data_IF_035418065548
#
_entry.id   IF_035418065548
#
_cell.length_a   1.000
_cell.length_b   1.000
_cell.length_c   1.000
_cell.angle_alpha   90.00
_cell.angle_beta   90.00
_cell.angle_gamma   90.00
#
_symmetry.space_group_name_H-M   'P 1'
#
loop_
_entity.id
_entity.type
_entity.pdbx_description
1 polymer ?
#
# COMPACT_ATOMS: atom_id res chain seq x y z
N UNK A 1 -12.38 -1.01 27.61
CA UNK A 1 -11.01 -0.21 27.08
C UNK A 1 -10.43 -1.09 25.62
N UNK A 2 -10.81 -1.80 25.29
CA UNK A 2 -10.61 -2.93 24.30
C UNK A 2 -10.37 -3.28 23.54
N UNK A 3 -11.09 -2.55 22.16
CA UNK A 3 -11.24 -2.05 20.83
C UNK A 3 -10.57 -1.51 20.05
N UNK A 4 -9.81 -0.97 20.35
CA UNK A 4 -8.69 0.14 19.30
C UNK A 4 -7.00 -0.72 18.95
N UNK A 5 -7.22 -1.62 19.82
CA UNK A 5 -5.44 -2.52 19.75
C UNK A 5 -6.38 -3.41 18.66
N UNK A 6 -7.51 -3.98 18.63
CA UNK A 6 -7.96 -4.96 18.41
C UNK A 6 -8.32 -5.18 16.64
N UNK A 7 -8.92 -3.62 16.37
CA UNK A 7 -8.85 -2.94 15.04
C UNK A 7 -7.85 -2.61 14.72
N UNK A 8 -6.97 -2.02 15.37
CA UNK A 8 -5.54 -1.67 14.69
C UNK A 8 -4.82 -2.62 14.02
N UNK A 9 -4.77 -3.95 14.45
CA UNK A 9 -4.66 -5.17 14.43
C UNK A 9 -5.27 -5.88 12.94
N UNK A 10 -6.38 -5.93 13.11
CA UNK A 10 -7.23 -6.22 11.79
C UNK A 10 -6.84 -5.39 10.15
N UNK A 11 -6.90 -4.11 10.80
CA UNK A 11 -6.60 -2.97 9.65
C UNK A 11 -5.19 -3.77 9.06
N UNK A 12 -4.06 -3.46 10.46
CA UNK A 12 -2.91 -4.31 9.63
C UNK A 12 -3.13 -5.67 8.84
N UNK A 13 -3.65 -6.45 8.92
CA UNK A 13 -4.04 -7.77 8.82
C UNK A 13 -4.34 -7.68 7.65
N UNK A 14 -4.92 -6.43 7.08
CA UNK A 14 -5.53 -6.44 6.05
C UNK A 14 -5.14 -5.83 5.27
N UNK A 15 -4.18 -4.58 5.62
CA UNK A 15 -3.11 -4.08 4.38
C UNK A 15 -1.95 -4.92 4.24
N UNK A 16 -1.60 -5.63 5.15
CA UNK A 16 -0.56 -6.80 4.50
C UNK A 16 -1.42 -7.34 3.60
N UNK A 17 -2.51 -8.52 3.56
CA UNK A 17 -3.08 -8.92 2.65
C UNK A 17 -3.16 -8.03 1.44
N UNK A 18 -3.79 -6.95 1.27
CA UNK A 18 -3.14 -6.01 0.34
C UNK A 18 -1.99 -5.67 -0.32
N UNK A 19 -1.32 -5.29 -0.01
CA UNK A 19 -0.18 -5.61 -0.26
C UNK A 19 0.52 -6.65 -0.87
N UNK A 20 0.34 -7.94 -0.38
CA UNK A 20 0.36 -9.17 -1.18
C UNK A 20 -0.13 -9.48 -2.39
N UNK A 21 -1.81 -9.09 -2.12
CA UNK A 21 -2.22 -8.87 -3.35
C UNK A 21 -1.93 -8.25 -4.83
N UNK A 22 -1.30 -6.94 -4.35
CA UNK A 22 -0.51 -6.06 -5.52
C UNK A 22 0.41 -6.38 -5.82
N UNK A 23 1.23 -7.36 -5.20
CA UNK A 23 2.22 -8.08 -5.85
C UNK A 23 2.25 -8.92 -6.71
N UNK A 24 0.95 -9.77 -7.17
CA UNK A 24 0.74 -10.52 -7.63
C UNK A 24 0.37 -10.18 -9.00
N UNK A 25 0.79 -10.28 -10.30
CA UNK A 25 0.90 -10.11 -11.29
C UNK A 25 -0.19 -10.70 -12.19
N UNK A 26 -1.15 -11.90 -11.44
CA UNK A 26 -1.53 -12.46 -12.42
C UNK A 26 -3.06 -11.76 -11.86
N UNK A 27 -3.41 -11.54 -11.19
CA UNK A 27 -4.47 -10.49 -11.06
C UNK A 27 -5.55 -9.65 -11.74
N UNK A 28 -6.40 -10.83 -12.56
CA UNK A 28 -7.08 -9.68 -13.39
C UNK A 28 -8.13 -8.51 -13.17
N UNK A 29 -8.14 -8.90 -11.59
CA UNK A 29 -9.74 -8.09 -10.93
C UNK A 29 -9.09 -6.51 -10.64
N UNK A 30 -7.71 -6.22 -10.68
CA UNK A 30 -7.81 -4.61 -10.67
C UNK A 30 -8.80 -3.70 -11.87
N UNK A 31 -9.86 -3.70 -11.42
CA UNK A 31 -10.48 -2.76 -11.72
C UNK A 31 -10.69 -1.12 -11.56
N UNK A 32 -11.00 -0.25 -12.00
CA UNK A 32 -10.31 1.27 -11.78
C UNK A 32 -11.25 1.16 -10.21
N UNK A 33 -12.53 0.84 -9.91
CA UNK A 33 -13.31 1.19 -9.01
C UNK A 33 -12.30 0.13 -7.50
N UNK A 34 -11.92 -0.83 -7.92
CA UNK A 34 -11.32 -1.59 -7.06
C UNK A 34 -10.03 -0.64 -6.73
N UNK A 35 -8.75 -0.17 -7.25
CA UNK A 35 -7.74 0.95 -7.55
C UNK A 35 -8.42 1.81 -6.45
N UNK A 36 -9.25 2.46 -6.79
CA UNK A 36 -9.61 3.76 -5.95
C UNK A 36 -9.83 3.44 -4.54
N UNK A 37 -10.74 2.50 -4.25
CA UNK A 37 -11.15 1.85 -3.12
C UNK A 37 -9.53 1.51 -2.26
N UNK A 38 -8.86 0.66 -3.01
CA UNK A 38 -7.46 0.13 -1.78
C UNK A 38 -6.75 1.51 -2.08
N UNK A 39 -6.63 2.49 -2.96
CA UNK A 39 -5.48 3.35 -2.26
C UNK A 39 -6.22 4.23 -1.61
N UNK A 40 -7.59 4.65 -1.38
CA UNK A 40 -8.50 5.29 -0.45
C UNK A 40 -8.01 4.71 0.85
N UNK A 41 -7.98 3.29 0.78
CA UNK A 41 -8.33 3.16 2.70
C UNK A 41 -6.61 2.81 3.00
N UNK A 42 -5.43 2.52 1.72
CA UNK A 42 -4.21 3.20 1.84
C UNK A 42 -3.53 4.31 2.60
N UNK A 43 -4.47 5.21 1.67
CA UNK A 43 -4.27 6.58 2.31
C UNK A 43 -4.82 7.08 4.02
N UNK A 44 -5.57 6.30 4.33
CA UNK A 44 -6.55 6.22 5.96
C UNK A 44 -5.59 5.63 6.75
N UNK A 45 -4.62 4.56 6.42
CA UNK A 45 -3.80 3.95 7.37
C UNK A 45 -2.56 4.85 7.19
N UNK A 46 -2.28 5.42 6.04
CA UNK A 46 -1.27 6.40 6.08
C UNK A 46 -1.26 7.93 7.24
N UNK A 47 -2.83 8.41 7.08
CA UNK A 47 -2.68 9.00 8.29
C UNK A 47 -3.08 8.77 9.51
N UNK A 48 -3.61 7.13 9.53
CA UNK A 48 -3.42 7.22 11.18
C UNK A 48 -2.04 7.05 11.40
N UNK A 49 -1.18 6.06 10.53
CA UNK A 49 0.39 6.01 10.88
C UNK A 49 0.83 7.04 11.57
N UNK A 50 0.63 8.41 10.78
CA UNK A 50 1.15 9.93 10.74
C UNK A 50 0.59 10.45 11.89
N UNK A 51 -0.21 10.31 12.54
CA UNK A 51 -1.07 10.35 14.29
C UNK A 51 -0.23 9.36 15.12
N UNK A 52 0.18 8.91 15.14
CA UNK A 52 1.22 7.81 15.88
C UNK A 52 1.72 8.82 16.98
N UNK A 53 2.39 8.60 18.19
CA UNK A 53 3.37 8.66 18.67
C UNK A 53 4.25 7.67 18.58
N UNK A 54 5.80 8.17 18.91
CA UNK A 54 6.92 7.30 19.39
C UNK A 54 7.11 6.62 19.52
N UNK A 55 6.29 6.00 20.60
CA UNK A 55 6.61 5.07 21.51
C UNK A 55 5.52 4.12 20.92
N UNK A 56 4.25 4.58 20.29
CA UNK A 56 3.09 3.88 19.70
C UNK A 56 4.01 3.18 18.30
N UNK A 57 4.78 4.12 17.66
CA UNK A 57 5.38 3.37 16.68
C UNK A 57 6.25 2.22 17.13
N UNK A 58 6.93 2.50 18.39
CA UNK A 58 7.78 1.01 18.79
C UNK A 58 6.99 0.39 18.88
N UNK A 59 5.78 0.23 19.50
CA UNK A 59 5.38 -1.15 19.63
C UNK A 59 4.70 -1.69 18.14
N UNK A 60 4.08 -0.66 17.29
CA UNK A 60 3.47 -0.78 16.01
C UNK A 60 4.77 -2.05 15.13
N UNK A 61 6.26 -1.73 15.12
CA UNK A 61 7.42 -2.21 14.71
C UNK A 61 7.48 -3.86 15.68
N UNK A 62 7.79 -3.66 16.77
CA UNK A 62 7.69 -4.95 17.30
C UNK A 62 6.47 -5.75 17.22
N UNK A 63 4.99 -5.43 17.39
CA UNK A 63 4.06 -6.64 16.33
C UNK A 63 4.58 -6.46 15.08
N UNK A 64 4.78 -6.00 14.28
CA UNK A 64 5.09 -6.22 13.10
C UNK A 64 6.32 -7.67 12.70
N UNK A 65 6.90 -7.16 13.57
CA UNK A 65 8.42 -8.17 13.85
C UNK A 65 8.03 -9.28 14.02
N UNK A 66 6.86 -9.38 15.29
CA UNK A 66 5.98 -10.54 15.92
C UNK A 66 5.24 -11.44 14.85
N UNK A 67 4.60 -10.48 14.02
CA UNK A 67 3.67 -11.32 12.91
C UNK A 67 4.83 -11.68 12.00
N UNK A 68 5.39 -11.21 11.61
CA UNK A 68 7.14 -11.78 10.46
C UNK A 68 7.19 -13.32 11.01
N UNK A 69 7.18 -13.36 12.32
CA UNK A 69 7.83 -14.46 12.98
C UNK A 69 6.44 -15.98 13.44
N UNK A 70 5.47 -15.78 12.90
CA UNK A 70 3.74 -16.18 13.01
C UNK A 70 3.93 -16.84 11.61
N UNK A 71 4.09 -15.72 10.60
CA UNK A 71 3.29 -15.90 9.58
C UNK A 71 4.85 -15.76 8.17
N UNK A 72 5.39 -16.42 8.19
CA UNK A 72 6.60 -16.47 7.18
C UNK A 72 6.42 -15.91 5.89
N UNK A 73 5.12 -16.31 5.77
CA UNK A 73 4.73 -16.00 3.89
C UNK A 73 4.32 -14.62 3.88
N UNK A 74 3.64 -13.59 4.64
CA UNK A 74 3.99 -12.33 4.87
C UNK A 74 5.35 -11.75 4.89
N UNK A 75 5.86 -10.79 3.85
CA UNK A 75 7.04 -10.79 3.51
C UNK A 75 7.68 -10.07 4.73
N UNK A 76 8.99 -10.48 4.63
CA UNK A 76 9.67 -10.36 6.74
C UNK A 76 10.13 -8.73 5.85
N UNK A 77 9.64 -7.81 5.35
CA UNK A 77 10.31 -6.69 4.52
C UNK A 77 9.20 -5.76 4.79
N UNK A 78 8.08 -6.05 5.37
CA UNK A 78 6.88 -5.05 6.00
C UNK A 78 7.48 -4.71 7.24
N UNK A 79 7.38 -2.94 7.24
CA UNK A 79 8.15 -2.26 7.86
C UNK A 79 7.34 -0.79 8.35
N UNK A 80 7.04 -0.12 9.43
CA UNK A 80 6.00 0.77 9.80
C UNK A 80 6.97 2.06 8.65
N UNK A 81 7.68 1.35 7.92
CA UNK A 81 7.67 2.78 6.83
C UNK A 81 7.01 2.76 5.48
N UNK A 82 6.52 1.06 5.21
CA UNK A 82 5.66 0.37 4.25
C UNK A 82 4.19 1.37 4.81
N UNK A 83 3.77 1.23 6.22
CA UNK A 83 2.58 1.63 6.83
C UNK A 83 2.53 3.55 6.41
N UNK A 84 3.23 4.27 6.48
CA UNK A 84 3.19 5.29 6.65
C UNK A 84 3.80 5.42 5.34
N UNK A 85 3.90 5.31 4.08
CA UNK A 85 3.78 4.83 2.50
C UNK A 85 3.14 3.87 1.96
N UNK A 86 2.27 3.59 2.55
CA UNK A 86 1.05 2.56 2.35
C UNK A 86 0.50 2.80 0.84
N UNK A 87 0.00 4.06 0.69
CA UNK A 87 -0.34 4.22 -1.25
C UNK A 87 0.81 3.85 -2.02
N UNK A 88 1.72 4.55 -1.87
CA UNK A 88 2.82 4.36 -2.61
C UNK A 88 3.36 3.16 -3.00
N UNK A 89 3.45 2.58 -2.18
CA UNK A 89 3.56 0.93 -2.12
C UNK A 89 3.11 0.16 -2.86
N UNK A 90 1.71 0.18 -2.66
CA UNK A 90 0.59 -0.12 -3.55
C UNK A 90 0.69 0.38 -4.85
N UNK A 91 0.73 1.82 -5.46
CA UNK A 91 1.10 2.59 -6.68
C UNK A 91 2.00 1.67 -7.26
N UNK A 92 3.31 1.43 -6.63
CA UNK A 92 4.50 1.14 -7.04
C UNK A 92 3.74 0.16 -7.66
N UNK A 93 3.68 -1.22 -6.89
CA UNK A 93 3.25 -2.44 -7.14
C UNK A 93 2.28 -2.63 -8.38
N UNK A 94 1.25 -2.12 -8.57
CA UNK A 94 0.37 -2.01 -9.39
C UNK A 94 0.79 -1.34 -10.61
N UNK A 95 1.87 0.12 -10.57
CA UNK A 95 2.66 0.21 -11.90
C UNK A 95 3.42 -0.52 -12.84
N UNK A 96 4.26 -1.51 -11.86
CA UNK A 96 4.76 -2.80 -12.17
C UNK A 96 4.08 -3.80 -12.68
N UNK A 97 2.68 -3.80 -12.75
CA UNK A 97 2.82 -5.14 -12.98
C UNK A 97 1.98 -4.62 -14.79
N UNK A 98 2.94 -5.87 -15.48
CA UNK A 98 2.47 -6.07 -16.79
C UNK A 98 0.74 -6.22 -17.68
N UNK A 99 0.36 -6.82 -16.54
CA UNK A 99 -0.98 -7.30 -17.24
C UNK A 99 -2.36 -6.54 -16.28
N UNK A 100 -1.75 -4.98 -15.97
CA UNK A 100 -2.35 -3.72 -15.84
C UNK A 100 -3.65 -3.02 -16.91
N UNK A 101 -4.98 -2.98 -17.18
CA UNK A 101 -5.67 -2.41 -18.20
C UNK A 101 -4.94 -0.77 -18.26
N UNK A 102 -4.95 -0.08 -19.55
CA UNK A 102 -4.75 1.19 -19.69
C UNK A 102 -5.62 2.43 -18.87
N UNK A 103 -6.75 1.61 -18.48
CA UNK A 103 -8.04 2.17 -17.89
C UNK A 103 -7.90 2.22 -16.64
N UNK A 104 -7.58 1.44 -15.57
CA UNK A 104 -6.70 1.01 -14.47
C UNK A 104 -5.73 1.74 -14.04
N UNK A 105 -4.36 1.89 -15.32
CA UNK A 105 -3.26 2.92 -15.42
C UNK A 105 -3.49 4.49 -15.30
N UNK A 106 -5.28 4.44 -16.13
CA UNK A 106 -5.37 6.09 -15.63
C UNK A 106 -5.95 6.48 -14.82
N UNK A 107 -6.90 5.44 -13.95
CA UNK A 107 -7.17 6.09 -12.80
C UNK A 107 -5.93 5.54 -12.02
N UNK A 108 -5.12 5.23 -11.72
CA UNK A 108 -4.24 5.50 -10.97
C UNK A 108 -3.40 6.84 -10.86
N UNK A 109 -3.04 7.17 -12.44
CA UNK A 109 -2.47 8.46 -12.56
C UNK A 109 -3.23 9.40 -12.13
N UNK A 110 -4.70 9.44 -12.26
CA UNK A 110 -5.76 10.26 -11.66
C UNK A 110 -5.71 10.02 -10.42
N UNK A 111 -5.30 9.20 -9.88
CA UNK A 111 -5.72 9.43 -8.11
C UNK A 111 -3.88 10.58 -7.41
N UNK A 112 -2.99 9.83 -8.53
CA UNK A 112 -1.59 10.52 -7.81
C UNK A 112 -1.40 12.09 -8.05
N UNK A 113 -2.50 12.18 -9.04
CA UNK A 113 -2.50 13.78 -9.45
C UNK A 113 -3.35 14.76 -8.52
N UNK A 114 -4.25 13.90 -8.18
CA UNK A 114 -5.42 14.30 -7.06
C UNK A 114 -4.53 14.65 -6.03
N UNK A 115 -3.74 13.54 -5.41
CA UNK A 115 -2.99 13.53 -4.11
C UNK A 115 -1.65 14.06 -3.93
N UNK A 116 -1.04 15.09 -5.06
CA UNK A 116 0.27 15.56 -5.37
C UNK A 116 0.90 14.45 -5.04
N UNK A 117 0.96 13.09 -5.23
CA UNK A 117 2.23 11.80 -5.05
C UNK A 117 2.99 11.49 -6.05
N UNK A 118 4.22 11.24 -6.14
CA UNK A 118 5.22 11.19 -7.49
C UNK A 118 5.19 9.84 -7.54
N UNK A 119 4.61 9.34 -9.12
CA UNK A 119 4.70 8.13 -9.68
C UNK A 119 5.55 7.86 -10.92
N UNK A 120 6.45 6.35 -10.49
CA UNK A 120 7.20 6.05 -11.67
C UNK A 120 6.22 5.04 -12.64
N UNK A 121 5.78 4.98 -13.35
CA UNK A 121 5.48 4.31 -14.48
C UNK A 121 6.32 3.56 -15.07
N UNK A 122 6.58 2.18 -15.25
CA UNK A 122 7.66 2.08 -15.87
C UNK A 122 6.54 1.89 -17.66
N UNK A 123 7.52 2.31 -18.54
CA UNK A 123 6.86 2.53 -19.72
C UNK A 123 7.72 1.47 -20.56
N UNK A 124 6.88 1.34 -20.77
CA UNK A 124 7.49 0.09 -22.47
C UNK A 124 7.94 1.73 -23.13
N UNK A 125 9.16 1.94 -23.44
CA UNK A 125 10.32 2.41 -23.94
C UNK A 125 10.28 3.80 -22.96
N UNK A 126 11.46 4.39 -22.48
CA UNK A 126 12.45 5.40 -22.83
C UNK A 126 12.26 6.46 -22.31
N UNK A 127 11.13 6.87 -21.50
CA UNK A 127 10.59 8.17 -20.69
C UNK A 127 10.54 7.53 -19.41
N UNK A 128 11.37 8.00 -18.43
CA UNK A 128 10.70 7.98 -16.82
C UNK A 128 9.46 9.81 -16.68
N UNK A 129 8.81 9.72 -16.99
CA UNK A 129 8.30 10.75 -16.32
C UNK A 129 8.65 10.85 -14.77
N UNK A 130 9.42 11.85 -14.29
CA UNK A 130 9.10 12.61 -12.98
C UNK A 130 8.10 13.46 -12.96
N UNK A 131 7.04 13.92 -12.19
CA UNK A 131 6.32 15.23 -11.84
C UNK A 131 6.85 15.67 -10.70
N UNK A 132 7.35 17.06 -10.31
CA UNK A 132 7.60 17.58 -9.47
C UNK A 132 6.38 17.55 -8.28
#
# INVERSE_FOLDING_TARGET
MENINDLVVILLCKFIHLLQASTQFVVKSWTPECIKSVLQFASQIENLVSKLSQDEILVLQDFLRHLNTIFLHLSSSITSLHLLNAADCIIESLCSNPYLSQTSRDCLFEFCLDTSRKVRFPLTNDENIIFT
#
